data_IF_480267482198
#
_entry.id   IF_480267482198
#
_cell.length_a   1.000
_cell.length_b   1.000
_cell.length_c   1.000
_cell.angle_alpha   90.00
_cell.angle_beta   90.00
_cell.angle_gamma   90.00
#
_symmetry.space_group_name_H-M   'P 1'
#
loop_
_entity.id
_entity.type
_entity.pdbx_description
1 polymer ?
#
# COMPACT_ATOMS: atom_id res chain seq x y z
N UNK A 1 -13.92 16.01 4.88
CA UNK A 1 -13.40 15.05 3.69
C UNK A 1 -12.98 14.11 4.07
N UNK A 2 -13.09 13.37 4.12
CA UNK A 2 -12.64 11.72 4.31
C UNK A 2 -11.85 10.89 3.35
N UNK A 3 -10.94 10.64 3.33
CA UNK A 3 -9.72 10.04 2.23
C UNK A 3 -9.77 8.87 2.67
N UNK A 4 -9.47 7.50 2.38
CA UNK A 4 -9.08 6.56 2.84
C UNK A 4 -8.16 6.08 1.83
N UNK A 5 -6.78 5.94 2.67
CA UNK A 5 -5.28 5.99 1.83
C UNK A 5 -4.79 4.47 1.34
N UNK A 6 -5.90 3.41 2.07
CA UNK A 6 -5.69 2.26 1.67
C UNK A 6 -6.73 1.59 1.42
N UNK A 7 -7.05 1.07 -0.17
CA UNK A 7 -8.10 0.19 -0.53
C UNK A 7 -7.74 -0.60 -1.59
N UNK A 8 -7.60 -1.97 -1.53
CA UNK A 8 -7.58 -2.70 -2.97
C UNK A 8 -8.58 -3.00 -3.39
N UNK A 9 -8.61 -3.77 -5.01
CA UNK A 9 -9.38 -4.43 -5.82
C UNK A 9 -9.10 -5.43 -5.47
N UNK A 10 -9.94 -6.23 -4.15
CA UNK A 10 -9.87 -7.47 -3.74
C UNK A 10 -10.98 -8.27 -4.24
N UNK A 11 -12.36 -7.50 -4.57
CA UNK A 11 -13.65 -8.20 -5.40
C UNK A 11 -13.48 -7.75 -6.94
N UNK A 12 -12.07 -7.99 -7.36
CA UNK A 12 -11.72 -8.13 -9.22
C UNK A 12 -12.74 -9.24 -9.57
N UNK A 13 -12.96 -9.04 -10.82
CA UNK A 13 -14.05 -10.12 -11.40
C UNK A 13 -12.87 -11.66 -11.67
N UNK A 14 -13.19 -12.59 -11.61
CA UNK A 14 -12.39 -13.61 -11.12
C UNK A 14 -11.75 -14.22 -12.17
N UNK A 15 -11.90 -13.42 -13.64
CA UNK A 15 -11.48 -13.61 -14.64
C UNK A 15 -9.57 -13.23 -14.93
N UNK A 16 -9.35 -12.44 -13.82
CA UNK A 16 -8.15 -11.52 -13.92
C UNK A 16 -7.26 -12.68 -13.05
N UNK A 17 -7.54 -13.60 -11.67
CA UNK A 17 -7.10 -14.71 -11.24
C UNK A 17 -7.22 -15.40 -12.05
N UNK A 18 -8.17 -16.02 -12.74
CA UNK A 18 -8.08 -17.58 -14.17
C UNK A 18 -6.58 -16.74 -14.76
N UNK A 19 -6.64 -15.44 -15.81
CA UNK A 19 -5.58 -15.30 -16.45
C UNK A 19 -3.98 -15.29 -15.84
N UNK A 20 -4.24 -14.45 -14.62
CA UNK A 20 -2.49 -14.86 -13.70
C UNK A 20 -2.11 -16.41 -13.47
N UNK A 21 -3.55 -17.34 -13.05
CA UNK A 21 -2.93 -18.47 -13.67
C UNK A 21 -2.27 -18.97 -14.60
N UNK A 22 -2.75 -19.13 -15.35
CA UNK A 22 -2.56 -19.28 -16.81
C UNK A 22 -1.53 -18.66 -17.30
N UNK A 23 -0.61 -17.50 -16.84
CA UNK A 23 0.13 -16.65 -17.18
C UNK A 23 1.14 -18.04 -16.35
N UNK A 24 1.08 -17.88 -15.03
CA UNK A 24 2.03 -18.65 -14.64
C UNK A 24 2.47 -20.15 -14.94
N UNK A 25 1.66 -20.76 -14.85
CA UNK A 25 1.35 -22.36 -15.66
C UNK A 25 2.03 -22.09 -16.95
N UNK A 26 1.78 -21.33 -17.96
CA UNK A 26 2.23 -20.93 -19.21
C UNK A 26 3.98 -20.55 -18.95
N UNK A 27 4.31 -19.93 -18.31
CA UNK A 27 5.66 -19.19 -18.12
C UNK A 27 6.47 -21.11 -17.75
N UNK A 28 5.74 -21.59 -16.77
CA UNK A 28 6.85 -23.31 -16.75
C UNK A 28 6.43 -24.29 -17.68
N UNK A 29 5.43 -23.80 -18.91
CA UNK A 29 5.91 -24.57 -20.20
C UNK A 29 6.65 -23.75 -21.20
N UNK A 30 7.03 -22.26 -20.70
CA UNK A 30 7.57 -21.83 -21.98
C UNK A 30 7.21 -21.46 -22.89
N UNK A 31 6.07 -21.06 -22.78
CA UNK A 31 4.86 -19.95 -22.92
C UNK A 31 4.41 -18.51 -22.64
N UNK A 32 4.27 -17.99 -23.41
CA UNK A 32 3.67 -16.75 -22.96
C UNK A 32 2.15 -16.24 -23.07
N UNK A 33 1.48 -15.92 -21.96
CA UNK A 33 0.05 -15.24 -22.05
C UNK A 33 0.45 -13.64 -22.41
N UNK A 34 -0.78 -13.53 -23.35
CA UNK A 34 -0.58 -12.17 -23.95
C UNK A 34 -1.35 -11.49 -22.50
N UNK A 35 -1.39 -10.37 -21.97
CA UNK A 35 -1.82 -8.99 -21.91
C UNK A 35 -3.78 -8.82 -22.00
N UNK A 36 -3.44 -8.82 -24.10
CA UNK A 36 -4.78 -8.89 -24.37
C UNK A 36 -5.51 -10.11 -24.74
N UNK A 37 -5.52 -11.46 -24.32
CA UNK A 37 -6.12 -12.43 -23.62
C UNK A 37 -7.18 -12.32 -22.53
N UNK A 38 -6.98 -11.20 -21.52
CA UNK A 38 -8.10 -10.61 -20.81
C UNK A 38 -8.73 -10.40 -21.01
N UNK A 39 -10.29 -10.84 -21.10
CA UNK A 39 -11.47 -10.23 -21.40
C UNK A 39 -11.98 -9.59 -20.06
N UNK A 40 -12.51 -8.74 -19.46
CA UNK A 40 -13.18 -8.16 -18.74
C UNK A 40 -14.28 -7.06 -18.78
N UNK A 41 -15.39 -7.09 -18.81
CA UNK A 41 -16.34 -5.53 -19.19
C UNK A 41 -16.24 -4.96 -18.21
N UNK A 42 -16.73 -3.54 -18.42
CA UNK A 42 -16.87 -2.19 -17.49
C UNK A 42 -17.97 -2.84 -16.68
N UNK A 43 -18.82 -3.61 -17.46
CA UNK A 43 -20.13 -3.86 -16.39
C UNK A 43 -20.09 -4.78 -15.31
N UNK A 44 -19.13 -5.89 -15.44
CA UNK A 44 -18.36 -6.88 -14.68
C UNK A 44 -17.85 -6.07 -13.54
N UNK A 45 -17.12 -5.17 -14.00
CA UNK A 45 -16.00 -4.24 -13.08
C UNK A 45 -16.98 -3.30 -12.29
N UNK A 46 -18.46 -2.52 -12.91
CA UNK A 46 -19.20 -1.96 -12.07
C UNK A 46 -19.81 -2.69 -11.16
N UNK A 47 -20.52 -4.06 -11.19
CA UNK A 47 -21.16 -5.24 -10.49
C UNK A 47 -20.02 -5.64 -9.49
N UNK A 48 -19.17 -5.62 -9.54
CA UNK A 48 -18.02 -6.03 -8.74
C UNK A 48 -18.04 -4.52 -7.93
N UNK A 49 -17.35 -3.56 -8.03
CA UNK A 49 -17.67 -2.09 -7.46
C UNK A 49 -18.68 -1.96 -6.70
N UNK A 50 -19.73 -1.78 -7.11
CA UNK A 50 -21.28 -1.14 -6.23
C UNK A 50 -21.34 -2.16 -5.42
N UNK A 51 -21.37 -3.33 -5.52
CA UNK A 51 -21.79 -4.53 -4.25
C UNK A 51 -20.87 -4.79 -3.44
N UNK A 52 -19.26 -4.01 -4.02
CA UNK A 52 -18.43 -4.31 -3.30
C UNK A 52 -17.57 -2.79 -1.89
N UNK A 53 -17.01 -2.60 -2.61
CA UNK A 53 -16.08 -1.42 -1.96
C UNK A 53 -16.97 0.11 -1.82
N UNK A 54 -17.59 0.24 -3.07
CA UNK A 54 -18.83 1.34 -3.34
C UNK A 54 -19.53 1.45 -2.08
N UNK A 55 -20.13 0.44 -2.14
CA UNK A 55 -21.46 0.27 -1.00
C UNK A 55 -20.62 0.33 0.47
N UNK A 56 -19.82 -0.42 0.48
CA UNK A 56 -19.18 0.11 2.35
C UNK A 56 -18.97 1.48 2.38
N UNK A 57 -17.66 1.87 1.11
CA UNK A 57 -17.66 3.46 1.12
C UNK A 57 -18.56 4.45 1.82
N UNK A 58 -19.92 4.29 1.12
CA UNK A 58 -20.89 5.17 1.12
C UNK A 58 -21.47 5.39 2.28
N UNK A 59 -21.40 3.77 3.10
CA UNK A 59 -22.18 3.32 4.26
C UNK A 59 -21.43 3.86 5.03
N UNK A 60 -20.60 3.76 5.03
CA UNK A 60 -19.03 4.33 6.48
C UNK A 60 -19.13 5.83 5.94
N UNK A 61 -19.21 6.74 4.99
CA UNK A 61 -19.13 8.31 4.51
C UNK A 61 -17.71 8.26 4.91
N UNK A 62 -16.70 7.76 3.81
CA UNK A 62 -15.50 8.15 3.11
C UNK A 62 -15.67 8.76 1.67
N UNK A 63 -15.46 9.64 1.16
CA UNK A 63 -15.34 10.44 0.34
C UNK A 63 -14.65 9.73 -0.78
N UNK A 64 -13.30 9.55 -0.74
CA UNK A 64 -12.13 8.79 -2.04
C UNK A 64 -11.76 7.95 -1.05
N UNK A 65 -11.15 7.00 -1.93
CA UNK A 65 -10.16 5.66 -1.59
C UNK A 65 -9.16 6.14 -3.03
N UNK A 66 -7.75 5.90 -2.15
CA UNK A 66 -6.60 5.64 -2.74
C UNK A 66 -6.77 4.01 -2.93
N UNK A 67 -6.88 3.47 -4.51
CA UNK A 67 -7.31 2.38 -4.71
C UNK A 67 -6.28 1.85 -5.55
N UNK A 68 -5.83 0.26 -4.79
CA UNK A 68 -4.70 -0.52 -5.73
C UNK A 68 -4.98 -1.70 -5.94
N UNK A 69 -4.26 -2.56 -7.09
CA UNK A 69 -4.29 -4.14 -6.85
C UNK A 69 -4.40 -4.62 -5.55
N UNK A 70 -5.07 -5.83 -5.62
CA UNK A 70 -4.98 -6.53 -4.89
C UNK A 70 -4.08 -7.14 -4.31
N UNK A 71 -3.10 -6.34 -2.93
CA UNK A 71 -1.52 -6.33 -2.65
C UNK A 71 -1.39 -8.24 -2.18
N UNK A 72 -2.19 -8.69 -1.93
CA UNK A 72 -2.05 -10.63 -1.35
C UNK A 72 -1.78 -11.48 -2.41
N UNK A 73 -1.79 -10.93 -3.59
CA UNK A 73 -1.75 -11.44 -5.01
C UNK A 73 -1.41 -11.06 -5.99
N UNK A 74 0.30 -9.89 -5.47
CA UNK A 74 1.37 -9.16 -5.76
C UNK A 74 2.17 -10.29 -6.63
N UNK A 75 2.52 -11.17 -5.74
CA UNK A 75 3.20 -13.02 -5.85
C UNK A 75 4.39 -12.23 -7.53
N UNK A 76 5.50 -11.59 -7.12
CA UNK A 76 6.29 -11.02 -8.21
C UNK A 76 7.60 -11.94 -8.41
N UNK A 77 7.39 -13.24 -7.46
CA UNK A 77 8.47 -14.04 -7.90
C UNK A 77 7.83 -14.99 -8.50
N UNK A 78 6.57 -15.22 -9.23
CA UNK A 78 5.90 -15.98 -10.27
C UNK A 78 7.06 -15.34 -11.47
N UNK A 79 7.66 -16.03 -12.17
CA UNK A 79 8.10 -16.09 -13.56
C UNK A 79 9.52 -15.12 -13.40
N UNK A 80 10.07 -14.45 -14.49
CA UNK A 80 10.43 -13.30 -14.49
C UNK A 80 10.02 -12.00 -14.49
N UNK A 81 11.19 -11.12 -14.64
CA UNK A 81 10.74 -9.54 -14.68
C UNK A 81 9.83 -9.13 -15.74
N UNK A 82 9.76 -10.03 -17.02
CA UNK A 82 8.48 -9.73 -18.04
C UNK A 82 7.27 -10.08 -17.38
N UNK A 83 7.33 -11.22 -16.97
CA UNK A 83 6.07 -12.07 -16.13
C UNK A 83 5.55 -11.20 -15.61
N UNK A 84 6.80 -10.43 -14.45
CA UNK A 84 6.06 -9.44 -13.36
C UNK A 84 5.34 -8.12 -14.27
N UNK A 85 6.04 -7.62 -14.76
CA UNK A 85 5.75 -6.10 -15.99
C UNK A 85 4.14 -6.71 -16.38
N UNK A 86 3.58 -7.74 -17.07
CA UNK A 86 2.72 -7.80 -17.50
C UNK A 86 1.98 -7.73 -16.58
N UNK A 87 2.05 -8.34 -15.77
CA UNK A 87 0.89 -8.44 -14.16
C UNK A 87 0.92 -7.54 -13.49
N UNK A 88 1.92 -6.48 -13.38
CA UNK A 88 1.38 -4.99 -13.09
C UNK A 88 1.03 -4.45 -13.82
N UNK A 89 1.15 -4.13 -15.22
CA UNK A 89 0.50 -3.89 -15.81
C UNK A 89 -1.08 -4.12 -16.04
N UNK A 90 -1.36 -5.06 -16.06
CA UNK A 90 -2.82 -5.50 -16.40
C UNK A 90 -3.86 -5.76 -15.18
N UNK A 91 -3.11 -5.41 -14.19
CA UNK A 91 -3.85 -5.10 -12.59
C UNK A 91 -3.47 -3.50 -12.43
N UNK A 92 -2.94 -2.64 -13.05
CA UNK A 92 -3.00 -1.25 -13.13
C UNK A 92 -3.95 -0.67 -13.66
N UNK A 93 -3.86 -1.86 -14.88
CA UNK A 93 -4.85 -1.01 -16.08
C UNK A 93 -6.17 -1.12 -15.90
N UNK A 94 -6.47 -2.38 -14.89
CA UNK A 94 -7.99 -2.54 -14.43
C UNK A 94 -8.54 -1.49 -13.02
N UNK A 95 -7.08 -1.41 -12.30
CA UNK A 95 -7.69 0.13 -11.22
C UNK A 95 -8.02 1.29 -11.84
N UNK A 96 -7.47 1.61 -13.41
CA UNK A 96 -7.59 2.93 -13.89
C UNK A 96 -8.84 2.86 -14.44
N UNK A 97 -9.33 1.69 -15.13
CA UNK A 97 -10.80 1.36 -15.50
C UNK A 97 -11.48 1.61 -14.18
N UNK A 98 -11.56 1.02 -12.78
CA UNK A 98 -12.43 1.36 -12.04
C UNK A 98 -12.53 3.06 -11.83
N UNK A 99 -11.52 3.78 -11.93
CA UNK A 99 -11.17 4.71 -11.31
C UNK A 99 -12.00 5.92 -12.16
N UNK A 100 -11.31 5.53 -13.91
CA UNK A 100 -12.32 6.25 -14.70
C UNK A 100 -13.75 5.71 -15.12
N UNK A 101 -14.52 4.98 -14.08
CA UNK A 101 -16.10 4.31 -14.21
C UNK A 101 -16.83 4.75 -12.68
N UNK A 102 -15.53 5.30 -11.94
CA UNK A 102 -16.09 6.10 -10.14
C UNK A 102 -15.19 7.03 -10.07
N UNK A 103 -14.89 8.41 -10.61
CA UNK A 103 -13.63 9.34 -10.70
C UNK A 103 -13.90 10.18 -9.35
N UNK A 104 -15.10 10.26 -9.48
CA UNK A 104 -15.28 10.90 -7.87
C UNK A 104 -15.16 10.21 -6.42
N UNK A 105 -14.96 8.74 -6.81
CA UNK A 105 -15.24 7.64 -5.66
C UNK A 105 -13.70 7.16 -5.31
N UNK A 106 -12.79 6.84 -6.63
CA UNK A 106 -11.70 6.13 -6.29
C UNK A 106 -10.34 6.74 -7.40
N UNK A 107 -9.41 6.96 -6.65
CA UNK A 107 -7.56 7.39 -7.77
C UNK A 107 -6.84 6.42 -7.44
N UNK A 108 -5.87 5.96 -8.31
CA UNK A 108 -4.74 5.10 -8.48
C UNK A 108 -4.43 4.89 -7.57
N UNK A 109 -3.84 3.93 -7.07
CA UNK A 109 -1.53 3.64 -6.65
C UNK A 109 -1.79 2.67 -7.05
N UNK A 110 -0.20 2.16 -8.23
CA UNK A 110 0.03 1.17 -8.80
C UNK A 110 0.79 0.17 -8.19
N UNK A 111 1.14 -1.34 -8.56
CA UNK A 111 1.57 -2.33 -7.60
C UNK A 111 3.05 -2.16 -8.83
N UNK A 112 4.07 -2.15 -8.63
CA UNK A 112 5.49 -1.59 -9.20
C UNK A 112 5.92 -3.32 -9.49
N UNK A 113 6.48 -4.01 -10.72
CA UNK A 113 6.92 -5.10 -10.87
C UNK A 113 8.22 -5.28 -10.38
N UNK A 114 7.98 -6.15 -8.90
CA UNK A 114 9.38 -6.43 -8.31
C UNK A 114 9.59 -7.36 -8.20
N UNK A 115 9.99 -8.79 -9.13
CA UNK A 115 10.55 -9.60 -9.24
C UNK A 115 11.82 -9.96 -8.77
N UNK A 116 12.26 -10.31 -7.90
CA UNK A 116 13.32 -10.84 -7.00
C UNK A 116 14.37 -11.86 -7.65
N UNK A 117 15.64 -12.24 -7.14
CA UNK A 117 16.71 -12.58 -7.72
C UNK A 117 17.10 -11.72 -9.01
N UNK A 118 18.48 -12.83 -10.08
CA UNK A 118 18.69 -11.88 -10.53
C UNK A 118 18.57 -10.98 -11.67
N UNK A 119 16.76 -11.29 -11.86
CA UNK A 119 16.35 -10.07 -12.39
C UNK A 119 16.23 -8.56 -11.82
N UNK A 120 16.51 -8.50 -10.68
CA UNK A 120 16.50 -7.31 -9.58
C UNK A 120 15.85 -6.32 -10.11
N UNK A 121 17.69 -5.93 -10.89
CA UNK A 121 17.86 -4.16 -11.54
C UNK A 121 16.87 -4.43 -12.42
N UNK A 122 16.63 -5.05 -13.26
CA UNK A 122 15.39 -5.08 -14.49
C UNK A 122 14.23 -4.88 -14.24
N UNK A 123 14.21 -5.21 -12.94
CA UNK A 123 12.97 -5.14 -12.56
C UNK A 123 12.42 -3.54 -11.66
N UNK A 124 13.90 -3.38 -11.14
CA UNK A 124 13.63 -1.82 -10.67
C UNK A 124 13.59 -0.80 -12.08
N UNK A 125 13.67 -1.22 -12.72
CA UNK A 125 14.07 -0.14 -14.11
C UNK A 125 12.44 -0.17 -14.49
N UNK A 126 12.21 -1.44 -15.02
CA UNK A 126 10.60 -1.75 -14.91
C UNK A 126 9.53 -0.97 -13.93
N UNK A 127 9.93 -0.95 -12.90
CA UNK A 127 9.29 -0.27 -11.99
C UNK A 127 8.96 1.10 -11.74
N UNK A 128 9.98 1.57 -12.02
CA UNK A 128 10.42 3.09 -12.57
C UNK A 128 9.45 4.03 -13.89
N UNK A 129 9.70 3.10 -15.29
CA UNK A 129 8.88 3.29 -16.24
C UNK A 129 7.34 3.12 -16.10
N UNK A 130 7.30 1.75 -15.30
CA UNK A 130 5.79 1.61 -15.22
C UNK A 130 5.19 2.66 -13.95
N UNK A 131 5.82 3.13 -13.09
CA UNK A 131 5.21 4.08 -12.32
C UNK A 131 4.87 5.63 -13.06
N UNK A 132 6.13 5.89 -13.77
CA UNK A 132 5.82 6.89 -15.00
C UNK A 132 5.00 6.99 -15.80
N UNK A 133 4.52 5.57 -16.45
CA UNK A 133 3.13 4.99 -17.18
C UNK A 133 1.86 5.48 -16.07
N UNK A 134 1.76 5.19 -15.07
CA UNK A 134 0.67 5.07 -14.23
C UNK A 134 0.38 6.39 -13.94
N UNK A 135 1.29 7.02 -13.23
CA UNK A 135 1.10 8.53 -13.08
C UNK A 135 0.87 9.52 -14.17
N UNK A 136 1.58 9.67 -15.40
CA UNK A 136 1.11 10.38 -15.96
C UNK A 136 0.40 10.00 -17.25
N UNK A 137 -0.32 8.59 -17.53
CA UNK A 137 -0.61 8.12 -18.54
C UNK A 137 -2.11 8.01 -18.08
N UNK A 138 -2.13 7.38 -16.72
CA UNK A 138 -3.20 6.81 -15.98
C UNK A 138 -3.49 7.63 -14.70
N UNK A 139 -3.27 8.82 -14.51
CA UNK A 139 -3.03 9.78 -13.23
C UNK A 139 -3.28 9.25 -11.67
N UNK A 140 -2.70 8.39 -11.78
CA UNK A 140 -1.90 7.50 -10.22
C UNK A 140 -1.90 8.92 -9.30
N UNK A 141 -1.91 8.50 -8.28
CA UNK A 141 -1.11 9.54 -7.03
C UNK A 141 -0.31 8.86 -6.29
N UNK A 142 0.43 7.74 -6.50
CA UNK A 142 1.21 6.79 -5.32
C UNK A 142 1.55 5.08 -6.16
N UNK A 143 1.84 5.10 -5.06
CA UNK A 143 2.16 2.96 -5.44
C UNK A 143 2.44 2.32 -4.22
N UNK A 144 2.58 1.08 -4.36
CA UNK A 144 2.61 -0.03 -3.05
C UNK A 144 4.09 -0.13 -3.65
N UNK A 145 5.04 -0.67 -2.71
CA UNK A 145 6.35 -0.75 -2.82
C UNK A 145 6.59 -2.34 -1.97
N UNK A 146 6.92 -3.20 -2.68
CA UNK A 146 7.08 -4.64 -1.24
C UNK A 146 8.41 -4.87 -0.81
N UNK A 147 8.23 -4.91 0.60
CA UNK A 147 10.15 -5.49 0.98
C UNK A 147 10.37 -6.45 0.75
N UNK A 148 9.18 -7.14 0.84
CA UNK A 148 9.79 -8.49 0.37
C UNK A 148 9.34 -9.20 -0.95
N UNK A 149 9.32 -9.01 -1.94
CA UNK A 149 9.06 -9.46 -3.45
C UNK A 149 9.13 -11.03 -3.65
N UNK A 150 9.85 -11.41 -2.42
CA UNK A 150 9.51 -13.07 -2.40
C UNK A 150 8.68 -13.97 -2.10
N UNK A 151 8.24 -13.23 -1.16
CA UNK A 151 6.73 -14.14 -0.49
C UNK A 151 6.66 -14.45 1.09
N UNK A 152 7.53 -13.71 1.61
CA UNK A 152 8.11 -14.99 2.96
C UNK A 152 9.34 -15.34 3.15
N UNK A 153 10.26 -15.11 1.83
CA UNK A 153 11.67 -15.93 1.48
C UNK A 153 12.75 -14.82 2.29
N UNK A 154 12.59 -13.57 1.99
CA UNK A 154 13.33 -12.40 1.88
C UNK A 154 14.30 -12.59 1.33
N UNK A 155 14.60 -12.69 0.09
CA UNK A 155 15.87 -13.23 -0.83
C UNK A 155 16.35 -11.93 -1.43
N UNK A 156 15.44 -10.73 -1.62
CA UNK A 156 15.71 -9.48 -2.34
C UNK A 156 16.49 -8.95 -1.35
N UNK A 157 17.58 -7.40 -1.68
CA UNK A 157 17.90 -6.52 -0.49
C UNK A 157 16.89 -5.91 0.11
N UNK A 158 17.53 -5.26 1.35
CA UNK A 158 16.42 -4.08 1.78
C UNK A 158 16.18 -2.90 1.00
N UNK A 159 14.94 -2.69 1.30
CA UNK A 159 14.43 -1.31 0.74
C UNK A 159 15.40 -0.01 0.51
N UNK A 160 16.14 0.25 1.35
CA UNK A 160 17.28 1.01 1.43
C UNK A 160 18.51 0.89 0.51
N UNK A 161 18.60 -0.54 0.29
CA UNK A 161 20.05 -0.78 -0.43
C UNK A 161 19.82 0.23 -2.12
N UNK A 162 20.83 0.13 -2.42
CA UNK A 162 21.14 1.40 -3.68
C UNK A 162 20.68 0.63 -5.06
N UNK A 163 20.36 -0.10 -5.24
CA UNK A 163 19.68 -1.15 -6.42
C UNK A 163 18.02 -0.44 -6.66
N UNK A 164 17.57 0.11 -5.61
CA UNK A 164 16.15 0.86 -5.45
C UNK A 164 15.94 2.09 -6.02
N UNK A 165 17.12 3.01 -5.75
CA UNK A 165 17.58 4.10 -6.07
C UNK A 165 17.09 5.09 -7.36
N UNK A 166 17.30 4.08 -8.73
CA UNK A 166 16.54 4.58 -9.70
C UNK A 166 14.90 4.37 -9.64
N UNK A 167 14.38 4.03 -8.62
CA UNK A 167 12.81 3.93 -7.97
C UNK A 167 11.96 5.22 -7.57
N UNK A 168 13.71 5.38 -6.56
CA UNK A 168 13.15 6.65 -5.82
C UNK A 168 13.43 7.74 -5.71
N UNK A 169 14.14 7.78 -7.52
CA UNK A 169 14.46 9.20 -8.02
C UNK A 169 12.97 9.69 -8.76
N UNK A 170 12.86 8.27 -9.63
CA UNK A 170 11.19 8.73 -10.23
C UNK A 170 10.10 8.87 -9.23
N UNK A 171 10.37 8.59 -7.85
CA UNK A 171 9.36 8.51 -7.30
C UNK A 171 8.96 10.17 -6.63
N UNK A 172 10.71 10.86 -6.94
CA UNK A 172 10.50 12.13 -6.41
C UNK A 172 10.08 12.79 -6.98
N UNK A 173 10.62 12.59 -8.67
CA UNK A 173 10.58 13.74 -9.70
C UNK A 173 9.00 13.86 -9.95
N UNK A 174 8.42 12.72 -9.78
CA UNK A 174 6.96 12.60 -10.08
C UNK A 174 6.06 13.05 -8.98
N UNK A 175 6.64 13.35 -7.33
CA UNK A 175 5.99 13.88 -6.32
C UNK A 175 4.79 13.09 -6.20
N UNK A 176 4.99 11.77 -6.15
CA UNK A 176 4.03 10.65 -5.43
C UNK A 176 4.88 10.06 -4.31
N UNK A 177 4.24 9.42 -3.23
CA UNK A 177 4.29 8.29 -1.84
C UNK A 177 4.58 6.89 -2.52
N UNK A 178 5.21 6.27 -2.15
CA UNK A 178 5.09 4.36 -1.78
C UNK A 178 3.88 4.12 -0.47
N UNK A 179 3.35 3.40 -0.50
CA UNK A 179 2.58 2.90 0.30
C UNK A 179 3.74 1.57 0.84
N UNK A 180 4.38 1.26 1.74
CA UNK A 180 5.35 -0.31 2.07
C UNK A 180 3.78 -1.71 2.25
N UNK A 181 3.98 -2.50 1.14
CA UNK A 181 2.94 -3.46 1.17
C UNK A 181 3.95 -5.09 1.21
N UNK A 182 3.68 -6.02 1.77
CA UNK A 182 3.99 -7.59 1.65
C UNK A 182 2.61 -7.97 0.88
N UNK A 183 3.16 -8.92 -0.16
CA UNK A 183 2.18 -10.09 -0.82
C UNK A 183 2.16 -10.93 0.39
N UNK A 184 0.95 -11.84 -0.12
CA UNK A 184 0.78 -13.14 1.36
C UNK A 184 2.17 -13.63 1.28
N UNK A 185 2.41 -14.25 2.02
CA UNK A 185 3.54 -15.48 2.22
C UNK A 185 3.42 -16.64 2.17
N UNK A 186 4.07 -17.59 1.28
CA UNK A 186 4.57 -18.46 0.39
C UNK A 186 4.99 -19.60 1.36
N UNK A 187 6.06 -18.93 2.59
CA UNK A 187 6.82 -19.54 3.52
C UNK A 187 6.14 -20.55 4.41
N UNK A 188 5.94 -21.72 4.64
CA UNK A 188 5.29 -22.65 5.63
C UNK A 188 5.73 -22.24 6.96
N UNK A 189 6.66 -21.76 6.88
CA UNK A 189 7.12 -21.20 8.34
C UNK A 189 6.50 -19.62 8.66
N UNK A 190 5.49 -19.19 8.30
CA UNK A 190 5.28 -17.76 8.35
C UNK A 190 3.39 -18.05 8.17
N UNK A 191 2.66 -17.05 9.09
CA UNK A 191 1.47 -17.17 8.94
C UNK A 191 1.51 -16.55 7.79
N UNK A 192 0.63 -16.90 6.83
CA UNK A 192 0.51 -15.90 5.16
C UNK A 192 0.02 -14.40 5.23
N UNK A 193 -0.75 -14.04 5.92
CA UNK A 193 -1.29 -12.63 5.83
C UNK A 193 -1.14 -11.96 7.29
N UNK A 194 -1.66 -11.90 8.32
CA UNK A 194 -2.01 -11.00 9.24
C UNK A 194 -0.53 -10.87 9.83
N UNK A 195 0.24 -12.52 10.38
CA UNK A 195 1.30 -12.36 11.13
C UNK A 195 3.09 -12.02 10.27
N UNK A 196 2.93 -12.26 8.79
CA UNK A 196 3.53 -12.27 8.07
C UNK A 196 3.66 -10.10 7.16
N UNK A 197 1.93 -9.48 7.36
CA UNK A 197 2.04 -8.61 7.05
C UNK A 197 2.85 -7.10 8.03
N UNK A 198 2.46 -7.83 9.69
CA UNK A 198 2.85 -7.00 10.50
C UNK A 198 4.53 -6.99 10.78
N UNK A 199 4.58 -8.16 10.15
CA UNK A 199 6.77 -8.42 10.46
C UNK A 199 6.88 -8.06 9.58
N UNK A 200 6.47 -7.71 8.20
CA UNK A 200 7.37 -7.11 7.12
C UNK A 200 7.18 -5.55 7.53
N UNK A 201 6.06 -4.96 8.02
CA UNK A 201 6.08 -3.41 7.75
C UNK A 201 7.13 -2.67 9.03
N UNK A 202 7.10 -3.95 10.05
CA UNK A 202 8.06 -3.53 11.14
C UNK A 202 9.57 -3.63 10.69
N UNK A 203 9.94 -4.91 9.84
CA UNK A 203 11.17 -4.80 9.29
C UNK A 203 11.74 -4.16 8.50
N UNK A 204 10.61 -3.18 7.38
CA UNK A 204 10.82 -2.24 6.74
C UNK A 204 11.44 -1.14 7.20
N UNK A 205 10.65 -0.53 8.69
CA UNK A 205 10.75 0.42 9.90
C UNK A 205 12.05 0.47 10.04
N UNK A 206 12.21 -0.25 10.31
CA UNK A 206 13.68 -0.62 11.23
C UNK A 206 14.73 -0.18 10.11
N UNK A 207 14.79 -0.86 9.03
CA UNK A 207 15.84 -0.56 7.94
C UNK A 207 15.59 0.89 7.35
N UNK A 208 14.34 1.28 7.63
CA UNK A 208 14.97 2.81 7.36
C UNK A 208 15.26 4.34 8.51
N UNK A 209 15.07 3.13 9.58
CA UNK A 209 15.52 3.73 10.80
C UNK A 209 17.24 3.81 11.02
N UNK A 210 17.64 2.52 10.39
CA UNK A 210 18.99 2.81 10.23
C UNK A 210 19.81 2.83 8.74
N UNK A 211 19.63 3.86 7.90
CA UNK A 211 19.66 3.82 6.88
C UNK A 211 20.04 5.44 6.72
N UNK A 212 20.67 6.08 5.63
CA UNK A 212 21.12 7.04 5.06
C UNK A 212 19.97 7.35 3.88
N UNK A 213 18.41 6.53 3.87
CA UNK A 213 18.13 6.62 2.63
C UNK A 213 17.60 8.67 2.45
N UNK A 214 16.86 9.00 3.44
CA UNK A 214 16.49 9.94 3.57
C UNK A 214 16.97 11.36 3.82
N UNK A 215 18.49 10.79 4.18
CA UNK A 215 19.62 12.20 3.47
C UNK A 215 19.37 11.73 2.06
N UNK A 216 19.95 11.13 1.35
CA UNK A 216 20.11 11.05 -0.19
C UNK A 216 18.75 11.18 -0.69
N UNK A 217 17.32 10.88 -0.29
CA UNK A 217 16.29 11.65 -0.60
C UNK A 217 15.10 11.85 0.19
N UNK A 218 15.68 13.32 1.01
CA UNK A 218 14.80 13.94 1.32
C UNK A 218 13.24 14.44 1.56
N UNK A 219 13.02 14.65 -0.03
CA UNK A 219 11.46 14.28 -0.14
C UNK A 219 10.23 13.15 -0.76
N UNK A 220 11.30 12.14 -0.28
CA UNK A 220 10.54 10.76 -0.57
C UNK A 220 9.90 10.21 0.90
N UNK A 221 8.37 9.97 0.70
CA UNK A 221 7.64 9.69 1.33
C UNK A 221 6.78 7.98 1.11
N UNK A 222 7.21 7.70 2.43
CA UNK A 222 6.99 6.24 2.50
C UNK A 222 5.58 6.09 3.58
N UNK A 223 4.68 5.10 3.55
CA UNK A 223 3.42 4.80 3.96
C UNK A 223 3.96 3.88 5.02
N UNK A 224 3.61 3.13 6.23
CA UNK A 224 3.90 2.19 6.82
C UNK A 224 2.20 1.70 7.02
N UNK A 225 1.91 0.74 6.66
CA UNK A 225 0.13 0.12 6.69
C UNK A 225 0.14 -0.63 8.17
N UNK A 226 -0.90 -1.27 8.32
CA UNK A 226 -1.13 -1.70 9.43
C UNK A 226 -1.11 -1.53 10.78
N UNK A 227 -1.35 0.46 10.79
CA UNK A 227 -0.63 1.16 12.20
C UNK A 227 0.84 0.84 12.09
N UNK A 228 1.60 0.49 11.17
CA UNK A 228 2.92 0.46 11.41
C UNK A 228 3.36 -0.65 12.24
N UNK A 229 2.60 -1.98 11.56
CA UNK A 229 3.02 -3.00 12.60
C UNK A 229 3.13 -3.05 13.93
N UNK A 230 4.13 -3.75 14.42
CA UNK A 230 4.45 -3.57 16.24
C UNK A 230 4.91 -2.17 16.45
N UNK A 231 5.15 -1.07 15.45
CA UNK A 231 6.02 -0.16 15.80
C UNK A 231 5.39 0.92 16.81
N UNK A 232 4.51 1.30 16.83
CA UNK A 232 3.82 1.97 18.07
C UNK A 232 4.11 1.05 19.03
N UNK A 233 3.87 0.30 19.54
CA UNK A 233 3.95 -0.97 20.51
C UNK A 233 5.02 -0.82 21.09
N UNK A 234 6.23 -0.77 20.37
CA UNK A 234 7.67 -0.92 20.69
C UNK A 234 8.29 0.15 20.56
N UNK A 235 7.91 1.41 20.39
CA UNK A 235 8.58 2.64 20.23
C UNK A 235 9.76 2.67 21.01
N UNK A 236 9.77 2.81 22.10
CA UNK A 236 10.57 2.90 23.36
C UNK A 236 12.23 1.94 23.34
N UNK A 237 11.56 0.76 22.62
CA UNK A 237 12.70 -0.22 22.17
C UNK A 237 13.23 0.60 21.11
N UNK A 238 12.71 0.69 20.31
CA UNK A 238 13.59 1.11 19.00
C UNK A 238 14.53 2.61 19.29
N UNK A 239 13.86 3.87 20.36
CA UNK A 239 14.24 4.89 20.86
C UNK A 239 15.83 4.53 21.15
N UNK A 240 15.44 3.29 22.12
CA UNK A 240 16.89 2.58 22.92
C UNK A 240 18.01 2.21 22.07
N UNK A 241 17.33 1.20 21.00
CA UNK A 241 18.24 0.86 20.26
C UNK A 241 18.83 2.14 19.40
N UNK A 242 18.17 3.17 18.58
CA UNK A 242 18.61 4.38 18.39
C UNK A 242 19.99 4.92 19.04
N UNK A 243 19.60 5.07 20.25
CA UNK A 243 20.41 5.83 21.40
C UNK A 243 21.78 5.47 21.46
N UNK A 244 21.94 3.80 21.81
CA UNK A 244 22.64 2.55 22.10
C UNK A 244 23.66 2.38 20.77
N UNK A 245 23.33 2.53 19.62
CA UNK A 245 23.96 2.78 18.49
C UNK A 245 24.58 3.99 17.81
N UNK A 246 23.98 5.13 18.55
CA UNK A 246 24.88 6.63 18.40
C UNK A 246 23.95 7.52 17.25
N UNK A 247 23.17 6.90 16.62
CA UNK A 247 22.25 7.06 15.58
C UNK A 247 21.44 8.58 15.93
N UNK A 248 21.01 9.23 15.06
CA UNK A 248 19.77 10.41 15.55
C UNK A 248 18.79 9.81 16.07
N UNK A 249 17.87 10.58 17.39
CA UNK A 249 16.76 10.71 17.49
C UNK A 249 15.77 9.92 17.01
N UNK A 250 15.00 8.90 16.79
CA UNK A 250 13.90 8.13 16.06
C UNK A 250 12.63 9.00 15.46
N UNK A 251 12.39 10.01 16.12
CA UNK A 251 11.33 10.97 15.44
C UNK A 251 12.16 12.22 14.37
N UNK A 252 13.36 11.79 14.91
CA UNK A 252 14.54 13.11 13.50
C UNK A 252 14.62 11.97 12.75
N UNK A 253 15.12 11.03 12.66
CA UNK A 253 15.39 9.96 11.56
C UNK A 253 14.51 9.85 10.54
N UNK A 254 13.10 9.39 11.09
CA UNK A 254 12.07 8.63 10.16
C UNK A 254 10.60 9.79 10.49
N UNK A 255 10.31 10.78 11.11
CA UNK A 255 8.64 10.89 10.64
C UNK A 255 8.99 12.80 9.83
N UNK A 256 9.74 12.91 9.21
CA UNK A 256 9.66 13.81 7.91
C UNK A 256 9.21 13.26 7.22
N UNK A 257 9.07 12.00 6.92
CA UNK A 257 9.15 11.31 5.45
C UNK A 257 8.38 9.66 5.42
N UNK A 258 8.12 9.13 7.49
CA UNK A 258 7.24 8.08 7.16
C UNK A 258 6.13 8.54 7.99
N UNK A 259 5.00 8.14 7.16
CA UNK A 259 3.82 8.11 7.54
C UNK A 259 3.21 6.68 8.08
N UNK A 260 2.25 6.71 9.02
CA UNK A 260 1.39 5.07 9.40
C UNK A 260 0.15 5.15 8.70
N UNK A 261 -0.69 4.41 8.87
CA UNK A 261 -2.33 4.36 8.23
C UNK A 261 -2.91 3.59 9.53
N UNK A 262 -4.25 3.82 9.82
CA UNK A 262 -5.17 3.24 10.51
C UNK A 262 -5.63 2.03 10.64
N UNK A 263 -5.08 0.92 9.42
CA UNK A 263 -5.50 -0.34 9.60
C UNK A 263 -5.14 -1.30 10.74
N UNK A 264 -6.00 -0.94 11.91
CA UNK A 264 -5.49 -1.48 13.05
C UNK A 264 -6.65 -2.55 13.50
N UNK A 265 -8.06 -2.43 13.29
CA UNK A 265 -8.83 -2.78 13.48
C UNK A 265 -9.36 -3.20 15.15
N UNK A 266 -8.82 -2.15 15.69
CA UNK A 266 -9.18 -2.07 17.38
C UNK A 266 -8.83 -0.72 18.13
N UNK A 267 -9.89 -0.39 18.75
CA UNK A 267 -9.81 0.95 19.37
C UNK A 267 -8.81 1.19 20.15
N UNK A 268 -8.52 0.48 21.05
CA UNK A 268 -7.01 0.36 21.60
C UNK A 268 -6.34 0.52 20.84
N UNK A 269 -5.91 0.03 20.11
CA UNK A 269 -4.67 -0.04 19.17
C UNK A 269 -4.65 1.11 18.58
N UNK A 270 -5.98 1.79 18.13
CA UNK A 270 -6.12 2.88 17.54
C UNK A 270 -5.47 4.25 18.18
N UNK A 271 -6.22 3.93 19.88
CA UNK A 271 -5.47 5.11 20.53
C UNK A 271 -4.38 5.11 20.96
N UNK A 272 -3.43 3.83 21.08
CA UNK A 272 -1.88 3.67 21.08
C UNK A 272 -1.04 4.17 19.98
N UNK A 273 -1.94 4.18 18.68
CA UNK A 273 -0.91 4.24 17.72
C UNK A 273 -1.48 6.15 17.81
N UNK A 274 -2.07 6.62 17.91
CA UNK A 274 -2.47 8.24 17.81
C UNK A 274 -1.56 8.99 18.85
N UNK A 275 -1.43 7.88 20.14
CA UNK A 275 -0.77 8.69 21.74
C UNK A 275 0.75 8.77 21.47
N UNK A 276 1.42 7.72 20.61
CA UNK A 276 2.49 6.95 20.05
C UNK A 276 3.07 8.19 19.12
N UNK A 277 2.43 7.92 17.97
CA UNK A 277 2.77 8.57 16.67
C UNK A 277 2.03 10.08 16.12
N UNK A 278 2.75 11.11 16.14
CA UNK A 278 2.01 12.40 16.45
C UNK A 278 0.72 12.45 15.13
N UNK A 279 -0.34 13.07 15.11
CA UNK A 279 -1.55 12.87 14.48
C UNK A 279 -1.35 13.52 12.99
N UNK A 280 -0.06 14.46 12.76
CA UNK A 280 0.34 14.54 11.11
C UNK A 280 1.14 13.67 10.65
N UNK A 281 1.15 12.43 11.26
CA UNK A 281 2.18 11.29 10.52
C UNK A 281 1.02 10.49 10.56
N UNK A 282 -0.05 10.47 10.69
CA UNK A 282 -1.23 9.02 10.61
C UNK A 282 -2.09 9.47 9.38
N UNK A 283 -2.58 8.86 8.84
CA UNK A 283 -3.36 8.70 7.21
C UNK A 283 -4.62 7.94 7.60
N UNK A 284 -5.23 8.21 7.67
CA UNK A 284 -6.74 7.54 8.05
C UNK A 284 -6.34 6.44 6.71
N UNK A 285 -7.16 5.51 6.95
CA UNK A 285 -7.47 4.16 6.12
C UNK A 285 -7.98 2.90 6.74
N UNK A 286 -8.84 1.99 5.97
CA UNK A 286 -9.52 0.96 6.34
C UNK A 286 -9.33 -0.45 5.99
N UNK A 287 -8.45 -0.14 4.45
CA UNK A 287 -8.07 -1.73 4.11
C UNK A 287 -9.92 -2.51 3.73
N UNK A 288 -11.10 -1.89 3.55
CA UNK A 288 -11.91 -2.04 3.22
C UNK A 288 -12.13 -3.67 2.33
N UNK A 289 -12.63 -4.71 2.82
CA UNK A 289 -13.04 -5.95 2.15
C UNK A 289 -11.72 -6.71 1.98
N UNK A 290 -10.72 -5.98 2.62
CA UNK A 290 -8.87 -6.49 2.07
C UNK A 290 -8.58 -8.07 3.27
N UNK A 291 -7.68 -8.06 3.84
CA UNK A 291 -7.23 -9.42 4.72
C UNK A 291 -8.15 -9.26 6.05
N UNK A 292 -8.98 -8.66 6.81
CA UNK A 292 -9.92 -9.07 7.49
C UNK A 292 -11.03 -8.89 7.34
N UNK A 293 -11.94 -9.95 7.38
CA UNK A 293 -13.41 -9.60 7.05
C UNK A 293 -14.20 -10.35 8.56
N UNK A 294 -15.35 -9.91 8.27
CA UNK A 294 -16.61 -10.22 9.27
C UNK A 294 -17.27 -9.27 10.15
N UNK A 295 -18.06 -9.57 10.73
CA UNK A 295 -18.62 -8.84 11.62
C UNK A 295 -18.29 -9.29 13.44
N UNK A 296 -17.60 -8.09 13.91
CA UNK A 296 -17.19 -7.75 15.01
C UNK A 296 -18.61 -8.30 16.43
N UNK A 297 -18.75 -9.35 16.85
CA UNK A 297 -19.44 -9.76 18.12
C UNK A 297 -19.76 -8.96 18.89
N UNK A 298 -18.26 -8.37 19.33
CA UNK A 298 -18.17 -6.53 20.32
C UNK A 298 -18.78 -5.60 20.08
N UNK A 299 -18.98 -5.06 19.14
CA UNK A 299 -19.19 -3.84 18.13
C UNK A 299 -20.62 -3.86 17.58
N UNK A 300 -20.49 -5.59 17.06
CA UNK A 300 -21.67 -5.75 15.78
C UNK A 300 -21.24 -4.52 14.42
N UNK A 301 -20.13 -4.46 14.40
CA UNK A 301 -20.00 -3.56 12.65
C UNK A 301 -18.73 -4.55 12.39
N UNK A 302 -18.50 -4.36 10.85
CA UNK A 302 -17.29 -5.32 10.31
C UNK A 302 -16.19 -4.64 10.96
N UNK A 303 -15.21 -5.50 10.99
CA UNK A 303 -13.76 -5.41 11.88
C UNK A 303 -13.09 -4.20 11.08
N UNK A 304 -13.28 -4.25 9.61
CA UNK A 304 -12.61 -3.09 8.84
C UNK A 304 -13.15 -1.97 8.87
N UNK A 305 -14.38 -1.37 9.78
CA UNK A 305 -15.10 -0.29 10.05
C UNK A 305 -14.17 0.80 11.18
N UNK A 306 -12.90 0.76 10.63
CA UNK A 306 -12.09 1.39 10.97
C UNK A 306 -12.41 3.53 11.17
N UNK A 307 -13.50 3.45 10.56
CA UNK A 307 -13.96 4.69 10.83
C UNK A 307 -14.55 5.04 11.88
N UNK A 308 -16.05 4.23 12.20
CA UNK A 308 -16.23 3.73 13.50
C UNK A 308 -15.62 4.07 14.80
N UNK A 309 -14.61 3.24 14.67
CA UNK A 309 -13.87 2.64 15.81
C UNK A 309 -12.87 4.17 16.00
N UNK A 310 -12.09 4.70 14.91
CA UNK A 310 -11.27 6.56 14.98
C UNK A 310 -12.81 7.50 15.35
N UNK A 311 -13.72 7.42 15.03
CA UNK A 311 -14.60 8.64 15.60
C UNK A 311 -15.31 8.49 17.14
N UNK A 312 -14.77 7.35 17.67
CA UNK A 312 -15.12 6.81 19.28
C UNK A 312 -14.09 7.30 19.77
N UNK A 313 -12.76 8.34 19.21
CA UNK A 313 -12.04 8.31 19.65
C UNK A 313 -11.67 10.11 20.51
N UNK A 314 -11.06 10.53 21.22
CA UNK A 314 -11.35 12.21 21.86
C UNK A 314 -9.68 12.73 21.12
N UNK A 315 -10.04 13.28 19.86
CA UNK A 315 -8.98 13.66 19.08
C UNK A 315 -9.65 15.52 18.95
N UNK A 316 -8.82 16.01 19.04
CA UNK A 316 -8.71 17.35 18.76
C UNK A 316 -9.42 17.78 16.83
N UNK A 317 -10.33 18.85 17.01
CA UNK A 317 -10.64 18.97 15.65
C UNK A 317 -9.52 19.27 14.77
N UNK A 318 -8.43 19.87 14.95
CA UNK A 318 -6.83 19.98 14.07
C UNK A 318 -6.82 18.48 14.04
N UNK A 319 -6.44 17.16 15.32
CA UNK A 319 -6.50 16.11 14.69
C UNK A 319 -7.03 15.46 13.80
N UNK A 320 -8.28 15.27 14.30
CA UNK A 320 -9.45 15.17 13.54
C UNK A 320 -8.94 15.46 11.69
N UNK A 321 -9.13 16.34 11.74
CA UNK A 321 -9.24 16.87 10.16
C UNK A 321 -7.75 16.34 9.51
N UNK A 322 -6.67 16.40 10.09
CA UNK A 322 -5.34 15.94 9.54
C UNK A 322 -5.15 14.18 9.37
N UNK A 323 -5.92 14.01 9.95
CA UNK A 323 -6.16 12.28 10.42
C UNK A 323 -6.92 11.96 8.81
N UNK A 324 -8.13 12.31 9.14
CA UNK A 324 -9.27 11.86 7.98
C UNK A 324 -8.83 12.72 6.85
N UNK A 325 -8.13 13.95 6.46
CA UNK A 325 -7.98 13.68 4.79
C UNK A 325 -6.71 14.93 4.65
N UNK A 326 -6.86 15.62 5.75
CA UNK A 326 -5.46 16.88 5.50
C UNK A 326 -4.34 16.29 5.21
N UNK A 327 -3.59 15.22 6.28
CA UNK A 327 -2.43 14.36 5.54
C UNK A 327 -2.85 13.76 4.46
N UNK A 328 -3.64 13.20 3.88
CA UNK A 328 -3.88 12.26 2.68
C UNK A 328 -3.58 13.47 1.60
N UNK A 329 -3.68 14.30 1.90
CA UNK A 329 -3.81 15.84 0.77
C UNK A 329 -2.43 16.64 0.74
N UNK A 330 -1.50 15.73 1.68
CA UNK A 330 -0.26 16.24 2.02
C UNK A 330 0.76 15.45 1.17
N UNK A 331 0.74 14.33 1.78
CA UNK A 331 1.38 12.86 1.40
C UNK A 331 1.15 12.54 -0.08
N UNK A 332 -0.09 12.69 -0.36
CA UNK A 332 -0.11 12.59 -1.78
C UNK A 332 -0.53 13.59 -2.78
N UNK A 333 0.23 14.30 -2.29
CA UNK A 333 0.26 16.07 -3.06
C UNK A 333 -0.51 15.80 -5.18
N UNK A 334 -0.27 14.68 -5.47
CA UNK A 334 -0.89 15.03 -6.99
C UNK A 334 -2.48 14.91 -6.49
N UNK A 335 -3.29 14.54 -5.06
CA UNK A 335 -5.02 14.89 -5.30
C UNK A 335 -5.07 16.64 -5.28
N UNK A 336 -4.69 16.93 -4.89
CA UNK A 336 -4.43 18.45 -5.38
C UNK A 336 -4.85 19.14 -6.86
N UNK A 337 -3.50 18.13 -8.01
CA UNK A 337 -4.13 18.70 -8.98
C UNK A 337 -5.32 18.34 -9.75
N UNK A 338 -6.28 17.26 -9.01
CA UNK A 338 -7.07 17.24 -9.80
C UNK A 338 -8.50 17.31 -8.98
N UNK A 339 -8.39 18.76 -8.63
CA UNK A 339 -9.67 19.44 -7.62
C UNK A 339 -9.99 18.77 -6.81
N UNK A 340 -9.80 17.63 -6.21
CA UNK A 340 -9.56 16.92 -4.63
C UNK A 340 -9.48 18.30 -3.80
N UNK A 341 -10.04 19.30 -3.10
CA UNK A 341 -10.08 20.59 -2.31
C UNK A 341 -10.69 20.53 -1.17
N UNK A 342 -10.31 20.65 0.06
CA UNK A 342 -11.05 20.75 1.28
C UNK A 342 -12.58 21.26 1.49
#
# INVERSE_FOLDING_TARGET
MIIDCHGHFTTAPKALGAWRERQIKAFGEGVRVSPDELEISDDEIRAAIEDGQLKLQTERGTDLTVFSPGAGKMAHHYGDERTSLDWSRVANDLVARVCGLFPDRFVGACQLPQSPGDGLETSIRNSAAELERCVEELGFVGCLLNPDPSDGFYQAPPLTDKVYYPLYEKMVELDVPAMIHVAMSRNDALQGTCAHYLAGDTAAFMQLCTSDLFKDFPELRLVIPHGGGAVPYHWGRYRGFMQDKGLPPLEEAVLGNVFFDTCVYHRRGLELLLDVIPAKNVLFASEMIGAVRGVDPETGRNFDDVKFLLDGIDLTDEDRDAVYGGNALRVFSRLNTRGVTK
#
